data_IF_337454915068
#
_entry.id   IF_337454915068
#
_cell.length_a   1.000
_cell.length_b   1.000
_cell.length_c   1.000
_cell.angle_alpha   90.00
_cell.angle_beta   90.00
_cell.angle_gamma   90.00
#
_symmetry.space_group_name_H-M   'P 1'
#
loop_
_entity.id
_entity.type
_entity.pdbx_description
1 polymer ?
#
# COMPACT_ATOMS: atom_id res chain seq x y z
N UNK A 1 -13.32 2.14 -8.59
CA UNK A 1 -12.81 3.76 -8.28
C UNK A 1 -14.04 4.45 -7.80
N UNK A 2 -15.28 5.02 -8.01
CA UNK A 2 -16.34 6.23 -7.88
C UNK A 2 -17.06 5.44 -6.13
N UNK A 3 -16.99 4.29 -5.90
CA UNK A 3 -17.53 3.98 -4.51
C UNK A 3 -16.44 3.71 -3.76
N UNK A 4 -15.31 3.51 -3.90
CA UNK A 4 -14.12 3.80 -2.99
C UNK A 4 -14.03 5.17 -2.79
N UNK A 5 -13.61 6.14 -3.68
CA UNK A 5 -13.56 7.53 -3.39
C UNK A 5 -14.76 8.21 -3.00
N UNK A 6 -16.03 7.12 -2.76
CA UNK A 6 -17.64 8.15 -2.11
C UNK A 6 -16.82 7.42 -0.61
N UNK A 7 -16.24 6.69 -0.12
CA UNK A 7 -16.41 5.62 1.12
C UNK A 7 -15.32 6.59 1.59
N UNK A 8 -14.15 7.27 1.12
CA UNK A 8 -12.82 7.93 1.83
C UNK A 8 -13.74 9.23 2.00
N UNK A 9 -14.47 9.78 0.79
CA UNK A 9 -15.01 10.74 1.28
C UNK A 9 -16.24 10.75 2.74
N UNK A 10 -16.92 9.81 2.26
CA UNK A 10 -17.53 9.23 3.84
C UNK A 10 -16.78 9.08 5.35
N UNK A 11 -15.69 7.93 5.22
CA UNK A 11 -14.88 8.18 6.38
C UNK A 11 -14.25 10.10 6.77
N UNK A 12 -13.97 10.70 5.84
CA UNK A 12 -13.36 12.23 5.77
C UNK A 12 -14.34 12.55 6.70
N UNK A 13 -15.60 13.05 5.96
CA UNK A 13 -16.99 13.59 6.95
C UNK A 13 -17.54 12.86 8.27
N UNK A 14 -16.68 12.24 8.35
CA UNK A 14 -16.76 11.29 10.26
C UNK A 14 -18.53 10.97 9.96
N UNK A 15 -19.12 10.27 8.57
CA UNK A 15 -20.18 10.17 8.72
C UNK A 15 -20.50 8.24 9.08
N UNK A 16 -21.60 7.92 10.06
CA UNK A 16 -21.96 6.48 10.25
C UNK A 16 -21.26 5.43 9.51
N UNK A 17 -21.03 4.50 9.74
CA UNK A 17 -21.02 3.13 8.94
C UNK A 17 -21.96 2.96 8.44
N UNK A 18 -22.20 2.75 7.06
CA UNK A 18 -23.32 2.33 6.19
C UNK A 18 -23.54 1.18 6.07
N UNK A 19 -22.79 0.39 6.50
CA UNK A 19 -22.83 -1.01 6.46
C UNK A 19 -21.76 -2.10 7.04
N UNK A 20 -22.49 -3.03 7.69
CA UNK A 20 -21.90 -3.83 8.08
C UNK A 20 -20.39 -4.75 7.18
N UNK A 21 -19.22 -4.78 7.53
CA UNK A 21 -18.27 -4.97 7.09
C UNK A 21 -18.59 -6.17 6.10
N UNK A 22 -18.12 -6.90 4.82
CA UNK A 22 -18.68 -7.51 4.34
C UNK A 22 -17.56 -9.05 4.60
N UNK A 23 -16.17 -8.66 4.86
CA UNK A 23 -15.39 -9.25 4.97
C UNK A 23 -14.44 -8.82 6.17
N UNK A 24 -13.40 -9.92 6.99
CA UNK A 24 -13.18 -9.75 7.83
C UNK A 24 -11.64 -9.29 7.44
N UNK A 25 -10.95 -8.45 8.28
CA UNK A 25 -10.01 -7.67 7.97
C UNK A 25 -8.86 -8.75 8.22
N UNK A 26 -7.82 -9.35 7.39
CA UNK A 26 -7.15 -9.77 7.32
C UNK A 26 -5.87 -9.18 8.58
N UNK A 27 -5.47 -9.86 9.35
CA UNK A 27 -4.53 -9.18 10.43
C UNK A 27 -3.13 -9.90 10.22
N UNK A 28 -2.00 -9.11 9.84
CA UNK A 28 -0.64 -9.95 9.99
C UNK A 28 -0.51 -10.98 10.82
N UNK A 29 -0.44 -12.08 10.14
CA UNK A 29 0.13 -12.63 11.38
C UNK A 29 1.57 -12.71 12.29
N UNK A 30 1.80 -12.02 13.20
CA UNK A 30 2.62 -12.17 14.00
C UNK A 30 3.99 -12.82 14.06
N UNK A 31 3.43 -14.52 13.87
CA UNK A 31 5.32 -15.07 13.14
C UNK A 31 5.61 -14.71 12.71
N UNK A 32 7.36 -13.57 12.60
CA UNK A 32 7.54 -13.09 12.37
C UNK A 32 8.13 -12.47 10.76
N UNK A 33 7.50 -11.34 10.41
CA UNK A 33 7.98 -10.92 8.95
C UNK A 33 9.06 -11.60 8.41
N UNK A 34 9.22 -12.25 7.37
CA UNK A 34 10.22 -12.65 6.79
C UNK A 34 10.22 -11.96 5.03
N UNK A 35 11.71 -11.79 4.43
CA UNK A 35 11.94 -11.30 3.65
C UNK A 35 11.93 -12.70 2.50
N UNK A 36 10.85 -12.28 1.52
CA UNK A 36 11.02 -13.64 0.10
C UNK A 36 11.96 -12.57 -0.97
N UNK A 37 12.75 -13.90 -1.31
CA UNK A 37 13.87 -13.57 -2.58
C UNK A 37 13.37 -13.44 -3.12
N UNK A 38 13.40 -12.89 -4.51
CA UNK A 38 13.42 -13.22 -5.63
C UNK A 38 14.18 -13.10 -6.81
N UNK A 39 15.34 -14.06 -7.17
CA UNK A 39 16.12 -14.48 -8.13
C UNK A 39 16.32 -12.93 -9.26
N UNK A 40 17.03 -12.78 -10.09
CA UNK A 40 16.72 -11.73 -11.09
C UNK A 40 15.93 -12.77 -12.21
N UNK A 41 14.91 -12.05 -13.03
CA UNK A 41 14.37 -12.44 -13.67
C UNK A 41 13.43 -11.97 -14.56
N UNK A 42 13.00 -12.48 -15.77
CA UNK A 42 11.97 -11.67 -16.62
C UNK A 42 10.67 -11.39 -16.68
N UNK A 43 9.58 -10.37 -16.45
CA UNK A 43 8.04 -11.36 -16.31
C UNK A 43 7.44 -10.25 -17.71
N UNK A 44 6.57 -10.90 -17.85
CA UNK A 44 5.35 -10.09 -18.48
C UNK A 44 4.66 -8.98 -17.19
N UNK A 45 4.95 -8.07 -17.83
CA UNK A 45 3.84 -6.77 -17.51
C UNK A 45 2.81 -6.21 -18.07
N UNK A 46 1.44 -6.10 -18.09
CA UNK A 46 0.64 -5.75 -18.67
C UNK A 46 -0.32 -7.04 -19.16
N UNK A 47 -1.37 -6.23 -19.87
CA UNK A 47 -2.36 -7.10 -20.31
C UNK A 47 -2.32 -7.79 -21.43
N UNK A 48 -2.48 -9.41 -22.26
CA UNK A 48 -2.83 -9.41 -23.29
C UNK A 48 -3.91 -9.32 -23.95
N UNK A 49 -3.97 -9.07 -25.02
CA UNK A 49 -5.45 -8.92 -25.94
C UNK A 49 -6.36 -10.28 -25.88
N UNK A 50 -7.97 -9.90 -25.82
CA UNK A 50 -8.85 -11.07 -24.95
C UNK A 50 -8.61 -11.42 -24.45
N UNK A 51 -8.23 -10.91 -23.07
CA UNK A 51 -8.12 -11.19 -21.34
C UNK A 51 -9.60 -10.60 -20.62
N UNK A 52 -10.19 -9.92 -21.49
CA UNK A 52 -11.45 -9.31 -21.08
C UNK A 52 -11.71 -7.67 -20.85
N UNK A 53 -12.02 -7.20 -20.00
CA UNK A 53 -12.00 -5.04 -19.67
C UNK A 53 -10.55 -5.34 -19.12
N UNK A 54 -9.83 -4.35 -19.99
CA UNK A 54 -8.70 -3.62 -19.59
C UNK A 54 -8.50 -2.29 -19.67
N UNK A 55 -7.54 -1.62 -18.41
CA UNK A 55 -7.85 -0.26 -18.61
C UNK A 55 -6.34 0.25 -19.47
N UNK A 56 -6.54 1.10 -20.65
CA UNK A 56 -5.48 1.46 -21.51
C UNK A 56 -4.12 1.64 -20.34
N UNK A 57 -3.98 1.88 -19.45
CA UNK A 57 -2.39 1.97 -18.95
C UNK A 57 -2.45 0.71 -18.48
N UNK A 58 -3.25 -0.79 -18.14
CA UNK A 58 -2.29 -1.64 -17.99
C UNK A 58 -2.16 -2.40 -19.90
N UNK A 59 -2.34 -1.88 -20.87
CA UNK A 59 -1.67 -1.99 -22.21
C UNK A 59 -0.52 -1.83 -22.58
N UNK A 60 0.28 -2.71 -23.71
CA UNK A 60 -0.01 -3.97 -23.89
C UNK A 60 0.97 -4.98 -22.77
N UNK A 61 0.74 -6.13 -22.98
CA UNK A 61 2.21 -7.03 -22.31
C UNK A 61 3.14 -6.69 -23.25
N UNK A 62 4.47 -7.19 -22.09
CA UNK A 62 5.82 -6.83 -22.54
C UNK A 62 6.52 -7.21 -21.56
N UNK A 63 7.72 -7.90 -22.12
CA UNK A 63 8.62 -7.93 -21.14
C UNK A 63 9.69 -7.15 -20.00
N UNK A 64 9.77 -7.23 -18.79
CA UNK A 64 10.82 -6.54 -17.70
C UNK A 64 11.73 -7.29 -17.37
N UNK A 65 12.79 -7.00 -17.67
CA UNK A 65 13.91 -7.41 -16.69
C UNK A 65 13.84 -7.39 -15.06
N UNK A 66 13.95 -7.81 -13.70
CA UNK A 66 13.95 -7.22 -12.90
C UNK A 66 15.25 -7.99 -12.76
N UNK A 67 15.86 -6.91 -11.87
CA UNK A 67 16.96 -7.47 -10.98
C UNK A 67 16.60 -8.28 -9.62
N UNK A 68 17.60 -9.06 -9.05
CA UNK A 68 17.01 -10.02 -8.07
C UNK A 68 16.78 -8.86 -6.73
N UNK A 69 15.99 -9.22 -5.67
CA UNK A 69 15.22 -8.15 -5.32
C UNK A 69 14.58 -8.87 -3.78
N UNK A 70 14.75 -8.63 -2.54
CA UNK A 70 13.81 -9.00 -1.50
C UNK A 70 12.40 -8.41 -1.42
N UNK A 71 11.52 -8.46 -0.85
CA UNK A 71 10.42 -7.69 -0.53
C UNK A 71 9.69 -8.35 0.95
N UNK A 72 9.06 -7.60 1.63
CA UNK A 72 8.58 -7.70 3.12
C UNK A 72 7.34 -9.22 2.93
N UNK A 73 7.30 -10.16 3.97
CA UNK A 73 6.16 -10.70 3.25
C UNK A 73 4.68 -10.43 4.19
N UNK A 74 4.69 -9.27 4.60
CA UNK A 74 3.39 -8.68 5.27
C UNK A 74 3.23 -7.34 4.83
N UNK A 75 2.52 -6.57 4.98
CA UNK A 75 2.61 -5.42 5.07
C UNK A 75 3.12 -4.36 6.44
N UNK A 76 3.72 -2.90 6.68
CA UNK A 76 3.95 -2.33 7.57
C UNK A 76 2.86 -2.33 8.37
N UNK A 77 3.02 -3.18 9.73
CA UNK A 77 1.87 -3.01 10.83
C UNK A 77 1.80 -1.43 11.51
N UNK A 78 0.73 -0.97 12.29
CA UNK A 78 0.37 0.07 12.93
C UNK A 78 1.67 -0.01 13.73
N UNK A 79 2.36 -1.42 14.58
CA UNK A 79 3.30 -0.79 15.37
C UNK A 79 4.54 -0.64 15.12
N UNK A 80 4.85 -1.67 14.07
CA UNK A 80 6.18 -0.74 13.60
C UNK A 80 5.95 0.83 12.66
N UNK A 81 4.92 0.95 12.71
CA UNK A 81 5.19 2.57 11.93
C UNK A 81 4.77 3.62 13.27
N UNK A 82 4.11 3.05 14.06
CA UNK A 82 4.38 4.07 15.64
C UNK A 82 5.93 3.85 15.86
N UNK A 83 6.57 2.44 16.33
CA UNK A 83 7.86 2.90 16.51
C UNK A 83 8.80 3.65 15.72
N UNK A 84 8.59 3.87 14.52
CA UNK A 84 9.29 4.94 13.52
C UNK A 84 8.23 6.20 13.98
N UNK A 85 7.76 6.75 14.05
CA UNK A 85 6.96 8.01 14.73
C UNK A 85 7.65 8.23 16.02
N UNK A 86 7.60 7.22 16.84
CA UNK A 86 8.04 7.71 18.14
C UNK A 86 9.82 7.61 18.31
N UNK A 87 10.28 7.39 17.05
CA UNK A 87 11.70 7.31 17.04
C UNK A 87 12.60 8.40 17.11
N UNK A 88 13.78 8.33 18.18
CA UNK A 88 14.82 9.60 18.12
C UNK A 88 14.89 10.10 16.88
N UNK A 89 15.19 9.54 15.78
CA UNK A 89 15.49 9.65 14.19
C UNK A 89 14.26 11.21 13.82
N UNK A 90 13.50 9.91 14.05
CA UNK A 90 12.02 11.20 13.28
C UNK A 90 11.90 12.41 14.56
N UNK A 91 12.17 12.38 15.88
CA UNK A 91 11.81 13.40 16.58
C UNK A 91 12.58 14.40 16.97
N UNK A 92 14.24 13.99 16.44
CA UNK A 92 15.15 14.93 16.05
C UNK A 92 15.16 15.40 14.70
N UNK A 93 14.53 15.10 13.66
CA UNK A 93 14.39 15.40 12.36
C UNK A 93 14.10 16.86 12.44
N UNK A 94 14.46 18.06 11.17
CA UNK A 94 14.15 19.39 11.04
C UNK A 94 12.50 19.42 10.97
N UNK A 95 12.23 18.33 9.96
CA UNK A 95 10.55 18.19 9.60
C UNK A 95 9.79 17.01 10.13
N UNK A 96 9.74 16.26 11.70
CA UNK A 96 9.55 15.34 11.69
C UNK A 96 8.24 14.87 11.16
N UNK A 97 7.95 13.27 10.77
CA UNK A 97 6.72 12.96 10.45
C UNK A 97 5.77 12.96 11.12
N UNK A 98 4.90 12.97 10.83
CA UNK A 98 3.77 13.09 12.06
C UNK A 98 2.50 11.82 12.09
N UNK A 99 1.47 11.61 12.84
CA UNK A 99 0.55 10.61 12.96
C UNK A 99 -0.13 10.30 11.45
N UNK A 100 -0.88 9.53 10.58
CA UNK A 100 -1.12 9.75 9.79
C UNK A 100 -2.82 10.13 10.31
N UNK A 101 -3.73 10.60 9.31
CA UNK A 101 -4.83 11.75 9.62
C UNK A 101 -6.00 11.44 10.46
N UNK A 102 -6.15 10.12 10.44
CA UNK A 102 -6.61 9.41 11.95
C UNK A 102 -6.66 8.74 12.38
N UNK A 103 -5.25 9.28 13.00
CA UNK A 103 -4.92 9.13 14.42
C UNK A 103 -4.35 10.02 15.23
N UNK A 104 -4.63 9.86 16.52
CA UNK A 104 -4.64 10.74 17.71
C UNK A 104 -4.33 10.24 19.02
N UNK A 105 -3.30 10.72 20.10
CA UNK A 105 -3.21 10.14 20.94
C UNK A 105 -4.07 10.78 22.24
N UNK A 106 -4.60 10.15 23.28
CA UNK A 106 -5.73 10.00 24.15
C UNK A 106 -4.97 9.96 25.51
N UNK A 107 -4.40 10.09 26.14
CA UNK A 107 -3.41 10.28 27.41
C UNK A 107 -2.26 9.32 26.80
N UNK A 108 -2.03 8.53 27.18
CA UNK A 108 -1.06 7.14 26.70
C UNK A 108 -1.68 6.23 25.87
N UNK A 109 -2.87 6.40 25.31
CA UNK A 109 -3.58 5.12 24.22
C UNK A 109 -3.19 6.37 23.08
N UNK A 110 -2.91 5.17 21.92
CA UNK A 110 -3.18 5.20 20.58
C UNK A 110 -4.63 5.28 20.11
N UNK A 111 -5.78 5.81 19.32
CA UNK A 111 -6.85 5.82 18.58
C UNK A 111 -7.07 5.95 17.35
N UNK A 112 -7.17 4.99 16.46
CA UNK A 112 -7.48 5.16 15.27
C UNK A 112 -9.54 5.48 14.82
N UNK A 113 -9.23 6.91 14.04
CA UNK A 113 -10.82 6.98 13.49
C UNK A 113 -10.89 5.90 12.22
N UNK A 114 -12.45 5.59 12.57
CA UNK A 114 -13.26 4.88 11.30
C UNK A 114 -14.16 4.94 11.55
N UNK A 115 -14.61 5.76 10.54
CA UNK A 115 -15.96 6.85 9.93
C UNK A 115 -16.08 7.74 11.56
N UNK A 116 -17.25 7.26 12.15
CA UNK A 116 -17.68 8.29 13.10
C UNK A 116 -16.85 7.88 14.42
N UNK A 117 -16.43 6.70 14.92
CA UNK A 117 -15.81 6.28 15.68
C UNK A 117 -14.65 6.22 15.89
N UNK A 118 -14.01 6.24 17.33
CA UNK A 118 -12.15 6.40 17.73
C UNK A 118 -12.82 5.02 18.30
N UNK A 119 -10.98 4.39 17.45
CA UNK A 119 -11.17 2.69 18.01
C UNK A 119 -10.04 2.53 18.52
N UNK A 120 -9.46 2.10 19.79
CA UNK A 120 -8.20 1.38 19.72
C UNK A 120 -7.04 0.80 19.03
N UNK A 121 -5.81 1.68 18.81
CA UNK A 121 -5.09 1.82 17.45
C UNK A 121 -4.56 0.19 17.86
N UNK A 122 -5.38 -0.81 16.66
CA UNK A 122 -4.61 -2.27 16.60
C UNK A 122 -3.38 -2.48 16.42
N UNK A 123 -1.92 -2.50 17.16
CA UNK A 123 -0.68 -2.75 16.10
C UNK A 123 -0.49 -3.48 15.19
N UNK A 124 -1.59 -4.75 15.43
CA UNK A 124 -1.26 -5.77 14.06
C UNK A 124 -1.98 -5.44 12.86
N UNK A 125 -2.81 -4.26 12.73
CA UNK A 125 -3.15 -4.12 11.51
C UNK A 125 -2.17 -3.07 10.66
N UNK A 126 -2.19 -3.59 9.46
CA UNK A 126 -1.39 -2.97 8.48
C UNK A 126 -1.52 -1.17 8.76
N UNK A 127 -0.89 -0.50 8.47
CA UNK A 127 -0.47 0.51 8.70
C UNK A 127 -1.42 1.96 7.50
N UNK A 128 -2.04 2.36 7.37
CA UNK A 128 -3.28 3.11 6.43
C UNK A 128 -3.10 4.12 6.50
N UNK A 129 -3.69 5.14 5.06
CA UNK A 129 -3.66 7.01 5.63
C UNK A 129 -2.51 7.26 5.54
N UNK A 130 -1.03 6.68 4.99
CA UNK A 130 0.18 6.95 5.34
C UNK A 130 0.45 7.89 3.34
N UNK A 131 0.93 8.77 3.45
CA UNK A 131 1.51 9.45 2.12
C UNK A 131 2.66 8.73 1.52
N UNK A 132 2.97 9.04 0.59
CA UNK A 132 4.02 8.44 -0.42
C UNK A 132 4.83 8.98 0.14
N UNK A 133 5.24 10.36 0.47
CA UNK A 133 7.03 10.72 1.24
C UNK A 133 6.65 10.10 2.39
N UNK A 134 6.06 10.44 3.39
CA UNK A 134 6.07 9.43 4.52
C UNK A 134 6.49 7.95 4.85
N UNK A 135 5.71 7.32 3.88
CA UNK A 135 5.96 6.07 3.33
C UNK A 135 7.25 5.78 2.65
N UNK A 136 7.90 6.67 1.64
CA UNK A 136 9.69 6.50 1.91
C UNK A 136 10.69 7.06 3.08
N UNK A 137 10.20 7.96 3.92
CA UNK A 137 10.92 8.14 4.79
C UNK A 137 10.97 7.01 6.08
N UNK A 138 9.67 6.40 6.42
CA UNK A 138 9.46 5.10 6.78
C UNK A 138 10.69 4.08 6.51
N UNK A 139 10.81 3.45 4.87
CA UNK A 139 11.70 2.95 4.41
C UNK A 139 13.09 3.26 4.27
N UNK A 140 13.77 4.50 4.74
CA UNK A 140 14.87 4.55 4.57
C UNK A 140 15.32 5.37 5.98
N UNK A 141 14.36 5.16 7.20
CA UNK A 141 14.23 4.72 8.47
C UNK A 141 15.31 3.22 8.23
N UNK A 142 14.41 2.71 8.33
CA UNK A 142 15.00 0.74 8.14
C UNK A 142 16.01 0.31 7.06
N UNK A 143 16.24 1.54 6.25
CA UNK A 143 17.00 1.35 5.74
C UNK A 143 16.65 0.28 4.05
N UNK A 144 15.55 0.02 3.78
CA UNK A 144 14.63 -0.21 3.45
C UNK A 144 14.29 0.49 1.82
N UNK A 145 13.36 0.06 1.08
CA UNK A 145 12.77 0.89 -0.35
C UNK A 145 11.68 0.48 -0.50
N UNK A 146 10.72 1.28 -0.86
CA UNK A 146 9.18 1.08 -1.70
C UNK A 146 9.76 0.24 -2.77
N UNK A 147 8.60 -1.02 -2.91
CA UNK A 147 8.81 -2.11 -4.23
C UNK A 147 8.92 -1.02 -5.50
N UNK A 148 9.02 -1.31 -6.70
CA UNK A 148 8.19 -0.91 -8.00
C UNK A 148 7.27 -1.48 -8.27
N UNK A 149 6.24 -1.28 -8.95
CA UNK A 149 5.18 -1.71 -9.20
C UNK A 149 5.32 -2.93 -10.19
N UNK A 150 6.55 -3.19 -10.57
CA UNK A 150 6.87 -4.72 -11.30
C UNK A 150 7.35 -5.39 -10.16
N UNK A 151 8.14 -5.56 -9.18
CA UNK A 151 8.25 -5.99 -8.23
C UNK A 151 6.75 -6.52 -7.27
N UNK A 152 6.36 -5.60 -7.30
CA UNK A 152 4.68 -5.92 -6.08
C UNK A 152 4.12 -6.42 -7.40
N UNK A 153 3.28 -6.70 -8.29
CA UNK A 153 2.99 -7.00 -9.24
C UNK A 153 3.41 -8.82 -9.59
N UNK A 154 5.15 -8.58 -9.42
CA UNK A 154 5.75 -10.35 -9.16
C UNK A 154 5.12 -10.62 -7.87
N UNK A 155 5.58 -10.17 -6.57
CA UNK A 155 4.70 -10.54 -5.70
C UNK A 155 3.28 -11.40 -5.30
N UNK A 156 2.40 -10.14 -5.94
CA UNK A 156 1.17 -10.40 -6.15
C UNK A 156 0.85 -11.96 -6.97
N UNK A 157 1.37 -12.19 -7.72
CA UNK A 157 1.25 -13.42 -8.71
C UNK A 157 1.49 -14.42 -7.49
N UNK A 158 2.18 -14.33 -7.04
CA UNK A 158 2.42 -15.96 -6.17
C UNK A 158 1.58 -15.73 -5.36
N UNK A 159 1.08 -17.71 -5.19
CA UNK A 159 -0.08 -17.94 -4.19
C UNK A 159 0.14 -17.37 -3.02
N UNK A 160 -0.95 -17.24 -2.54
CA UNK A 160 -0.91 -16.79 -1.09
C UNK A 160 -0.48 -17.46 0.01
N UNK A 161 -0.17 -19.13 -0.41
CA UNK A 161 0.93 -19.51 1.09
C UNK A 161 2.06 -18.66 1.66
N UNK A 162 2.53 -17.76 0.52
CA UNK A 162 3.98 -17.25 0.98
C UNK A 162 4.14 -15.95 1.49
N UNK A 163 2.94 -15.28 1.44
CA UNK A 163 2.83 -13.97 1.78
C UNK A 163 1.86 -13.26 1.97
N UNK A 164 1.22 -12.67 2.72
CA UNK A 164 -0.29 -11.75 3.12
C UNK A 164 -0.67 -10.41 2.75
N UNK A 165 -1.26 -10.60 2.11
CA UNK A 165 -2.07 -9.13 1.34
C UNK A 165 -2.57 -8.09 2.61
N UNK A 166 -2.00 -6.62 2.19
CA UNK A 166 -2.80 -5.62 3.06
C UNK A 166 -4.05 -5.53 2.80
N UNK A 167 -4.74 -6.01 2.04
CA UNK A 167 -6.16 -5.35 1.78
C UNK A 167 -6.19 -3.89 1.69
N UNK A 168 -5.28 -3.60 1.03
CA UNK A 168 -4.76 -1.83 1.39
C UNK A 168 -4.44 -1.28 -0.35
N UNK A 169 -3.88 -0.24 -0.61
CA UNK A 169 -2.83 0.51 -1.68
C UNK A 169 -1.98 0.35 -0.80
N UNK A 170 -1.07 -0.37 -1.86
CA UNK A 170 0.28 -0.15 -1.21
C UNK A 170 1.69 0.57 -2.32
N UNK A 171 1.94 1.83 -1.65
CA UNK A 171 2.85 2.13 -2.13
C UNK A 171 4.02 1.91 -3.20
N UNK A 172 4.44 2.38 -4.39
CA UNK A 172 5.23 1.84 -5.08
C UNK A 172 6.33 3.25 -5.69
N UNK A 173 7.50 3.14 -5.91
CA UNK A 173 8.31 3.65 -6.47
C UNK A 173 8.00 4.00 -7.41
N UNK A 174 7.14 3.30 -8.48
CA UNK A 174 7.14 3.90 -9.90
C UNK A 174 6.10 4.82 -10.23
N UNK A 175 6.70 5.89 -10.76
CA UNK A 175 5.59 6.86 -11.36
C UNK A 175 4.81 6.24 -12.12
N UNK A 176 3.51 7.02 -12.31
CA UNK A 176 2.70 6.51 -13.57
C UNK A 176 2.76 6.96 -14.61
N UNK A 177 3.49 6.18 -15.61
CA UNK A 177 3.82 6.69 -16.73
C UNK A 177 3.65 5.39 -17.92
N UNK A 178 3.44 5.49 -19.01
CA UNK A 178 2.60 4.51 -20.37
C UNK A 178 4.00 3.57 -20.72
N UNK A 179 3.13 2.46 -20.69
CA UNK A 179 4.03 1.12 -21.36
C UNK A 179 4.08 1.19 -22.29
N UNK A 180 5.16 0.30 -23.14
CA UNK A 180 5.69 0.16 -24.53
C UNK A 180 4.71 0.19 -25.34
N UNK A 181 4.53 1.44 -26.32
CA UNK A 181 3.02 1.32 -27.04
C UNK A 181 1.42 1.95 -26.82
N UNK A 182 1.68 2.67 -25.67
CA UNK A 182 0.45 3.11 -25.20
C UNK A 182 -0.55 3.80 -25.85
N UNK A 183 -1.69 3.42 -25.87
CA UNK A 183 -2.78 4.27 -26.50
C UNK A 183 -3.83 4.59 -25.95
N UNK A 184 -4.81 5.53 -25.72
CA UNK A 184 -5.39 6.19 -24.98
C UNK A 184 -6.71 5.23 -25.59
N UNK A 185 -7.87 4.74 -24.43
CA UNK A 185 -9.11 4.16 -24.54
C UNK A 185 -9.74 5.76 -25.25
N UNK A 186 -10.97 5.53 -25.60
CA UNK A 186 -11.73 6.13 -25.45
C UNK A 186 -12.00 7.54 -24.91
N UNK A 187 -12.19 7.14 -23.26
CA UNK A 187 -11.83 7.95 -22.43
C UNK A 187 -10.34 8.55 -22.29
N UNK A 188 -10.24 9.31 -23.04
CA UNK A 188 -8.57 10.06 -23.48
C UNK A 188 -7.46 10.19 -22.62
N UNK A 189 -8.65 11.22 -21.07
CA UNK A 189 -7.98 11.99 -20.10
C UNK A 189 -8.21 10.69 -18.90
N UNK A 190 -8.67 9.41 -18.96
CA UNK A 190 -8.07 8.52 -18.18
C UNK A 190 -7.05 8.41 -17.24
N UNK A 191 -6.14 8.44 -18.56
CA UNK A 191 -4.25 7.92 -17.64
C UNK A 191 -3.82 8.70 -18.74
N UNK A 192 -3.63 10.04 -18.51
CA UNK A 192 -3.13 11.25 -19.00
C UNK A 192 -2.22 11.53 -17.62
#
# INVERSE_FOLDING_TARGET
>A
MHNEAFAYMWQTLERLIPFAPLSHISLPNRDKQTWIHFPKTTIQAGSEPGSGFIFDNEKWAHSIELPAFDIASQPVTNAEYLEFLESSANLSSVKPVTPPSYWKKDGEKWLERFFDQWLPLNPASAVRHVNYVDAERFCKHYQVRLPSEHELALLMSQTELMWQPSDLWEWTSSTFAPFPGFTADPYSDYSK
#
